data_IF_666834464567
#
_entry.id   IF_666834464567
#
_cell.length_a   1.000
_cell.length_b   1.000
_cell.length_c   1.000
_cell.angle_alpha   90.00
_cell.angle_beta   90.00
_cell.angle_gamma   90.00
#
_symmetry.space_group_name_H-M   'P 1'
#
loop_
_entity.id
_entity.type
_entity.pdbx_description
1 polymer ?
#
# COMPACT_ATOMS: atom_id res chain seq x y z
N UNK A 1 -13.33 -9.42 -27.77
CA UNK A 1 -12.33 -9.70 -27.10
C UNK A 1 -12.07 -9.03 -25.54
N UNK A 2 -12.65 -10.17 -24.77
CA UNK A 2 -13.11 -10.03 -23.03
C UNK A 2 -11.56 -8.94 -21.94
N UNK A 3 -10.50 -9.15 -22.85
CA UNK A 3 -9.40 -8.68 -22.08
C UNK A 3 -9.33 -6.60 -22.69
N UNK A 4 -9.72 -6.70 -24.04
CA UNK A 4 -9.86 -5.73 -24.55
C UNK A 4 -11.12 -4.47 -23.94
N UNK A 5 -11.90 -5.30 -23.55
CA UNK A 5 -13.40 -4.49 -22.73
C UNK A 5 -12.99 -4.28 -21.01
N UNK A 6 -12.05 -5.47 -20.56
CA UNK A 6 -11.77 -4.90 -19.17
C UNK A 6 -10.78 -3.89 -19.39
N UNK A 7 -9.92 -3.48 -20.39
CA UNK A 7 -8.88 -2.06 -20.44
C UNK A 7 -9.72 -0.78 -20.65
N UNK A 8 -10.57 -1.06 -21.84
CA UNK A 8 -11.79 -0.31 -22.11
C UNK A 8 -12.62 0.55 -20.38
N UNK A 9 -13.00 -0.86 -19.58
CA UNK A 9 -13.79 -0.38 -18.51
C UNK A 9 -12.29 0.44 -17.36
N UNK A 10 -11.41 -0.69 -17.28
CA UNK A 10 -10.27 -0.04 -16.20
C UNK A 10 -10.08 1.85 -16.78
N UNK A 11 -10.17 2.14 -17.84
CA UNK A 11 -9.82 3.29 -18.41
C UNK A 11 -10.72 4.29 -18.03
N UNK A 12 -12.13 3.72 -18.62
CA UNK A 12 -13.23 4.83 -18.13
C UNK A 12 -13.03 4.77 -16.43
N UNK A 13 -13.14 4.10 -15.50
CA UNK A 13 -13.30 4.21 -14.45
C UNK A 13 -12.28 4.60 -13.58
N UNK A 14 -11.00 4.74 -14.06
CA UNK A 14 -9.52 5.40 -13.76
C UNK A 14 -10.03 7.23 -14.19
N UNK A 15 -10.97 7.44 -14.98
CA UNK A 15 -11.11 8.80 -14.48
C UNK A 15 -12.68 9.82 -13.70
N UNK A 16 -13.25 8.52 -13.52
CA UNK A 16 -13.92 8.84 -12.73
C UNK A 16 -13.94 9.73 -11.81
N UNK A 17 -14.62 10.53 -10.87
CA UNK A 17 -14.03 11.10 -9.65
C UNK A 17 -14.29 10.60 -8.46
N UNK A 18 -12.96 10.18 -7.41
CA UNK A 18 -13.60 9.20 -6.02
C UNK A 18 -14.93 9.79 -5.67
N UNK A 19 -15.27 10.32 -5.24
CA UNK A 19 -16.77 10.81 -5.26
C UNK A 19 -17.93 9.79 -5.95
N UNK A 20 -17.76 9.77 -7.29
CA UNK A 20 -18.71 9.24 -8.74
C UNK A 20 -18.38 7.63 -8.46
N UNK A 21 -17.17 7.66 -8.37
CA UNK A 21 -16.39 6.07 -7.67
C UNK A 21 -17.35 5.41 -6.26
N UNK A 22 -17.19 5.90 -5.15
CA UNK A 22 -18.08 5.86 -4.44
C UNK A 22 -19.33 5.33 -3.92
N UNK A 23 -20.08 6.34 -5.12
CA UNK A 23 -21.85 6.54 -4.75
C UNK A 23 -21.81 5.37 -5.62
N UNK A 24 -21.01 4.55 -7.04
CA UNK A 24 -21.47 3.57 -7.84
C UNK A 24 -21.16 2.23 -6.95
N UNK A 25 -19.77 2.40 -6.10
CA UNK A 25 -19.58 1.10 -5.46
C UNK A 25 -20.85 1.00 -4.06
N UNK A 26 -21.22 2.27 -3.72
CA UNK A 26 -22.30 1.66 -2.73
C UNK A 26 -23.09 1.43 -2.92
N UNK A 27 -23.78 1.62 -4.10
CA UNK A 27 -25.24 0.92 -5.19
C UNK A 27 -25.35 0.19 -5.05
N UNK A 28 -23.79 -0.35 -5.85
CA UNK A 28 -23.52 -2.04 -6.23
C UNK A 28 -23.91 -2.87 -4.78
N UNK A 29 -22.96 -2.54 -4.19
CA UNK A 29 -22.39 -3.36 -2.39
C UNK A 29 -24.04 -3.32 -2.13
N UNK A 30 -24.65 -2.35 -1.41
CA UNK A 30 -25.77 -2.61 -0.90
C UNK A 30 -26.84 -3.66 -1.67
N UNK A 31 -26.55 -4.00 -3.05
CA UNK A 31 -27.78 -4.90 -3.17
C UNK A 31 -26.46 -6.05 -3.51
N UNK A 32 -25.15 -5.96 -3.78
CA UNK A 32 -25.16 -7.78 -3.74
C UNK A 32 -23.44 -8.11 -3.02
N UNK A 33 -22.81 -7.06 -1.65
CA UNK A 33 -22.46 -7.59 -1.18
C UNK A 33 -22.53 -6.52 0.03
N UNK A 34 -23.50 -6.69 1.46
CA UNK A 34 -24.01 -6.12 2.42
C UNK A 34 -23.17 -6.08 3.66
N UNK A 35 -21.97 -6.87 3.86
CA UNK A 35 -21.25 -6.70 4.48
C UNK A 35 -19.96 -6.10 4.28
N UNK A 36 -19.80 -5.94 3.23
CA UNK A 36 -18.75 -4.86 2.39
C UNK A 36 -19.41 -3.29 2.53
N UNK A 37 -20.95 -3.43 1.92
CA UNK A 37 -21.32 -2.09 1.93
C UNK A 37 -21.34 -1.28 3.50
N UNK A 38 -21.47 -2.18 4.70
CA UNK A 38 -21.46 -1.44 5.89
C UNK A 38 -20.07 -1.23 6.45
N UNK A 39 -19.18 -1.81 6.06
CA UNK A 39 -17.45 -1.07 6.43
C UNK A 39 -17.33 0.04 4.88
N UNK A 40 -17.88 0.01 3.75
CA UNK A 40 -17.37 0.76 3.00
C UNK A 40 -17.87 1.78 3.18
N UNK A 41 -19.17 1.95 3.86
CA UNK A 41 -20.52 3.42 3.78
C UNK A 41 -20.03 3.74 5.41
N UNK A 42 -19.52 3.29 6.08
CA UNK A 42 -19.33 3.59 7.82
C UNK A 42 -18.50 4.93 7.97
N UNK A 43 -17.33 4.87 7.08
CA UNK A 43 -17.32 6.23 7.56
C UNK A 43 -16.72 6.91 5.33
N UNK A 44 -17.61 7.99 4.96
CA UNK A 44 -17.37 8.36 4.02
C UNK A 44 -16.19 9.08 4.08
N UNK A 45 -15.84 9.48 4.57
CA UNK A 45 -14.44 10.42 4.51
C UNK A 45 -13.45 9.98 4.14
N UNK A 46 -13.28 8.82 5.07
CA UNK A 46 -12.03 7.82 5.11
C UNK A 46 -12.62 6.66 3.80
N UNK A 47 -13.18 6.32 3.37
CA UNK A 47 -13.27 5.61 2.30
C UNK A 47 -12.58 6.54 0.55
N UNK A 48 -13.52 7.42 0.88
CA UNK A 48 -13.33 8.80 -0.49
C UNK A 48 -12.17 9.11 -0.78
N UNK A 49 -11.46 9.38 0.83
CA UNK A 49 -9.47 9.17 0.77
C UNK A 49 -8.95 8.12 0.07
N UNK A 50 -9.26 7.37 0.48
CA UNK A 50 -8.99 6.00 -0.33
C UNK A 50 -9.14 5.54 -1.89
N UNK A 51 -10.26 6.15 -2.52
CA UNK A 51 -9.93 6.21 -3.37
C UNK A 51 -9.88 7.26 -4.29
N UNK A 52 -9.37 8.46 -3.59
CA UNK A 52 -8.58 9.46 -4.36
C UNK A 52 -7.07 8.88 -4.91
N UNK A 53 -6.91 8.00 -4.03
CA UNK A 53 -5.04 7.51 -4.15
C UNK A 53 -5.25 7.32 -6.02
N UNK A 54 -3.82 7.81 -6.28
CA UNK A 54 -3.88 7.52 -8.38
C UNK A 54 -4.84 8.11 -9.05
N UNK A 55 -5.39 8.94 -8.29
CA UNK A 55 -6.90 9.56 -9.22
C UNK A 55 -6.92 11.22 -9.46
N UNK A 56 -7.35 11.65 -10.45
CA UNK A 56 -7.84 12.97 -11.21
C UNK A 56 -5.99 13.34 -12.27
N UNK A 57 -5.11 12.71 -11.69
CA UNK A 57 -3.79 12.96 -12.50
C UNK A 57 -4.02 12.82 -13.85
N UNK A 58 -3.15 13.58 -15.09
CA UNK A 58 -2.93 13.18 -16.13
C UNK A 58 -2.61 11.29 -16.79
N UNK A 59 -2.38 10.74 -15.46
CA UNK A 59 -1.96 9.04 -15.93
C UNK A 59 -2.50 8.60 -14.94
N UNK A 60 -4.17 8.70 -14.52
CA UNK A 60 -5.03 7.62 -13.49
C UNK A 60 -4.65 6.24 -13.44
N UNK A 61 -4.07 5.41 -12.08
CA UNK A 61 -4.40 4.34 -12.05
C UNK A 61 -5.21 4.03 -12.15
N UNK A 62 -5.25 2.39 -13.37
CA UNK A 62 -6.25 1.80 -13.41
C UNK A 62 -6.22 0.49 -13.16
N UNK A 63 -6.54 0.25 -11.90
CA UNK A 63 -6.54 -0.28 -11.10
C UNK A 63 -7.98 -1.64 -10.86
N UNK A 64 -9.24 -0.87 -11.49
CA UNK A 64 -10.15 -2.26 -11.23
C UNK A 64 -11.14 -1.39 -12.56
N UNK A 65 -12.19 -2.82 -13.13
CA UNK A 65 -12.70 -2.09 -14.50
C UNK A 65 -14.46 -2.21 -14.09
N UNK A 66 -14.57 -3.08 -12.89
CA UNK A 66 -15.74 -3.39 -12.38
C UNK A 66 -16.00 -3.14 -10.87
N UNK A 67 -17.39 -3.20 -10.46
CA UNK A 67 -17.29 -2.57 -9.08
C UNK A 67 -16.93 -3.49 -8.30
N UNK A 68 -17.32 -5.25 -8.11
CA UNK A 68 -17.14 -6.03 -7.89
C UNK A 68 -15.21 -6.65 -7.53
N UNK A 69 -14.90 -5.89 -8.02
CA UNK A 69 -13.19 -5.63 -7.70
C UNK A 69 -12.95 -4.81 -7.13
N UNK A 70 -13.40 -3.63 -6.42
CA UNK A 70 -12.88 -3.17 -5.24
C UNK A 70 -12.74 -3.12 -4.36
N UNK A 71 -13.36 -4.39 -3.14
CA UNK A 71 -13.18 -4.92 -2.88
C UNK A 71 -11.83 -5.42 -2.25
N UNK A 72 -10.91 -6.34 -2.93
CA UNK A 72 -10.02 -6.60 -3.03
C UNK A 72 -9.07 -5.89 -3.35
N UNK A 73 -9.18 -4.98 -3.40
CA UNK A 73 -7.85 -3.49 -4.00
C UNK A 73 -8.26 -2.59 -2.89
N UNK A 74 -9.43 -2.61 -1.87
CA UNK A 74 -9.25 -1.80 -0.63
C UNK A 74 -9.33 -2.61 0.23
N UNK A 75 -9.22 -4.13 0.77
CA UNK A 75 -9.58 -4.72 1.82
C UNK A 75 -9.00 -4.69 2.77
N UNK A 76 -7.58 -4.50 2.67
CA UNK A 76 -6.37 -4.27 3.67
C UNK A 76 -6.44 -2.56 4.26
N UNK A 77 -7.41 -1.71 3.72
CA UNK A 77 -7.95 -0.78 4.40
C UNK A 77 -8.41 -0.91 5.99
N UNK A 78 -9.42 -1.73 5.79
CA UNK A 78 -10.67 -1.87 6.59
C UNK A 78 -9.78 -3.22 7.64
N UNK A 79 -9.47 -3.39 8.81
CA UNK A 79 -8.96 -4.18 9.67
C UNK A 79 -9.96 -5.27 10.01
N UNK A 80 -11.25 -5.20 9.51
CA UNK A 80 -12.50 -6.53 9.46
C UNK A 80 -11.77 -7.47 8.39
N UNK A 81 -11.22 -6.68 7.31
CA UNK A 81 -10.99 -7.44 5.86
C UNK A 81 -9.29 -7.91 5.63
N UNK A 82 -8.47 -7.12 6.43
CA UNK A 82 -7.02 -7.51 6.61
C UNK A 82 -6.22 -8.86 6.74
N UNK A 83 -6.30 -9.35 5.64
CA UNK A 83 -5.67 -10.74 5.79
C UNK A 83 -4.35 -10.91 4.99
N UNK A 84 -3.45 -10.49 5.82
CA UNK A 84 -2.20 -10.16 5.61
C UNK A 84 -1.41 -11.89 4.96
N UNK A 85 -0.79 -11.34 3.77
CA UNK A 85 0.16 -12.62 3.43
C UNK A 85 1.65 -12.00 3.69
N UNK A 86 2.48 -12.49 4.70
CA UNK A 86 3.71 -11.83 5.04
C UNK A 86 4.91 -12.58 4.04
N UNK A 87 4.90 -12.95 3.32
CA UNK A 87 6.19 -13.23 2.17
C UNK A 87 6.81 -12.39 1.68
N UNK A 88 7.83 -12.40 2.37
CA UNK A 88 9.02 -11.61 2.10
C UNK A 88 10.13 -12.19 0.89
N UNK A 89 11.03 -11.22 0.46
CA UNK A 89 12.11 -11.79 -0.84
C UNK A 89 12.98 -12.84 0.16
N UNK A 90 13.00 -14.11 -0.76
CA UNK A 90 14.04 -14.81 0.11
C UNK A 90 15.21 -14.64 0.28
N UNK A 91 15.86 -13.83 -0.68
CA UNK A 91 17.63 -13.33 -0.25
C UNK A 91 17.54 -12.06 0.73
N UNK A 92 16.52 -11.97 1.36
CA UNK A 92 16.60 -11.25 2.62
C UNK A 92 16.66 -11.80 4.06
N UNK A 93 17.82 -11.46 5.29
CA UNK A 93 17.84 -11.91 6.24
C UNK A 93 16.87 -11.53 7.21
N UNK A 94 15.77 -12.32 8.05
CA UNK A 94 15.01 -12.12 8.37
C UNK A 94 15.31 -11.17 10.29
N UNK A 95 16.57 -11.39 10.15
CA UNK A 95 17.46 -10.04 11.57
C UNK A 95 17.27 -8.99 10.56
N UNK A 96 17.28 -8.63 9.47
CA UNK A 96 17.60 -7.51 8.73
C UNK A 96 15.78 -6.76 8.67
N UNK A 97 15.16 -7.96 7.81
CA UNK A 97 13.32 -7.16 8.05
C UNK A 97 13.05 -7.23 9.75
N UNK A 98 13.16 -7.87 10.67
CA UNK A 98 13.14 -7.31 11.92
C UNK A 98 13.60 -6.45 11.97
N UNK A 99 14.80 -5.83 12.24
CA UNK A 99 15.62 -4.87 12.49
C UNK A 99 14.89 -2.97 11.49
N UNK A 100 14.73 -3.34 10.36
CA UNK A 100 14.10 -2.64 9.74
C UNK A 100 12.47 -1.93 10.38
N UNK A 101 11.99 -2.89 10.50
CA UNK A 101 10.37 -2.98 10.91
C UNK A 101 10.67 -2.72 12.03
N UNK A 102 11.50 -2.99 13.27
CA UNK A 102 11.01 -1.99 14.03
C UNK A 102 11.64 -0.82 14.45
N UNK A 103 12.81 -0.28 14.11
CA UNK A 103 13.39 0.95 14.03
C UNK A 103 12.18 1.95 12.64
N UNK A 104 11.54 0.90 11.68
CA UNK A 104 10.39 2.45 11.02
C UNK A 104 9.57 2.28 11.89
N UNK A 105 9.02 2.31 12.92
CA UNK A 105 8.11 2.10 13.99
C UNK A 105 8.44 3.69 14.94
N UNK A 106 9.99 3.66 14.98
CA UNK A 106 10.13 5.07 15.80
C UNK A 106 10.40 6.20 14.68
N UNK A 107 11.08 6.07 13.79
CA UNK A 107 10.71 7.40 12.69
C UNK A 107 9.95 7.93 11.87
N UNK A 108 8.94 6.86 11.64
CA UNK A 108 7.77 7.40 11.44
C UNK A 108 6.96 8.52 11.47
N UNK A 109 6.29 9.39 10.91
CA UNK A 109 6.06 10.67 11.00
C UNK A 109 4.95 10.87 10.93
N UNK A 110 3.67 10.81 10.70
CA UNK A 110 2.22 11.09 9.57
C UNK A 110 2.44 12.97 9.53
N UNK A 111 3.33 13.50 9.91
CA UNK A 111 3.63 14.96 9.80
C UNK A 111 4.24 15.34 8.50
N UNK A 112 4.79 14.50 8.44
CA UNK A 112 5.68 14.13 6.79
C UNK A 112 5.46 14.26 5.12
N UNK A 113 5.94 15.20 4.63
CA UNK A 113 5.55 15.70 3.64
C UNK A 113 6.39 14.12 2.69
N UNK A 114 6.01 13.84 1.36
CA UNK A 114 6.35 12.95 0.98
C UNK A 114 7.52 12.45 0.48
N UNK A 115 8.41 13.81 0.42
CA UNK A 115 10.13 14.02 0.05
C UNK A 115 10.41 12.95 1.68
N UNK A 116 10.46 14.16 2.89
CA UNK A 116 10.39 13.69 4.12
C UNK A 116 10.47 12.00 4.52
N UNK A 117 9.29 11.57 4.11
CA UNK A 117 8.67 10.43 4.50
C UNK A 117 9.85 9.41 3.51
N UNK A 118 10.11 9.97 2.52
CA UNK A 118 10.76 8.88 1.65
C UNK A 118 12.63 9.09 1.68
N UNK A 119 12.65 10.35 2.49
CA UNK A 119 14.21 10.40 2.40
C UNK A 119 14.61 9.84 3.94
N UNK A 120 13.45 9.38 4.98
CA UNK A 120 13.72 8.51 6.33
C UNK A 120 13.81 7.20 5.29
N UNK A 121 13.46 6.70 4.88
CA UNK A 121 13.63 5.62 4.11
C UNK A 121 14.73 5.31 3.98
N UNK A 122 15.22 5.87 2.82
CA UNK A 122 16.52 6.14 2.33
C UNK A 122 17.43 6.21 3.25
N UNK A 123 17.73 6.59 4.63
CA UNK A 123 18.57 7.40 5.29
C UNK A 123 18.74 6.15 6.41
N UNK A 124 17.03 5.12 6.30
CA UNK A 124 17.23 3.69 7.69
C UNK A 124 17.62 2.55 6.34
N UNK A 125 17.70 2.86 5.05
CA UNK A 125 17.94 1.71 3.72
C UNK A 125 19.94 1.87 4.32
N UNK A 126 20.16 3.14 4.37
CA UNK A 126 21.80 2.96 4.24
C UNK A 126 21.95 2.88 5.55
N UNK A 127 21.75 2.83 6.56
CA UNK A 127 22.05 2.43 8.41
C UNK A 127 21.64 1.01 8.18
N UNK A 128 20.70 -0.02 7.80
CA UNK A 128 20.88 -1.53 7.35
C UNK A 128 21.80 -2.30 6.28
N UNK A 129 22.74 -1.76 5.48
CA UNK A 129 23.52 -1.99 4.55
C UNK A 129 23.11 -1.85 2.95
N UNK A 130 21.71 -1.02 2.89
CA UNK A 130 20.98 -1.54 1.50
C UNK A 130 21.35 0.23 1.17
N UNK A 131 21.45 -0.21 -0.30
CA UNK A 131 22.26 0.87 -0.94
C UNK A 131 20.37 2.07 -1.23
N UNK A 132 20.74 3.40 -0.70
CA UNK A 132 19.58 4.15 -0.85
C UNK A 132 19.12 5.03 -2.10
N UNK A 133 19.63 4.41 -3.38
CA UNK A 133 19.16 4.77 -4.90
C UNK A 133 19.61 3.96 -5.44
N UNK A 134 18.69 3.29 -6.29
CA UNK A 134 18.33 2.12 -7.43
C UNK A 134 19.40 1.90 -8.09
N UNK A 135 19.73 3.34 -9.01
CA UNK A 135 20.80 3.56 -9.76
C UNK A 135 21.96 3.27 -9.67
N UNK A 136 22.56 3.89 -9.02
CA UNK A 136 23.63 3.51 -8.01
C UNK A 136 23.81 1.99 -7.95
N UNK A 137 22.65 1.38 -7.22
CA UNK A 137 22.96 -0.04 -6.98
C UNK A 137 23.33 -0.86 -8.03
N UNK A 138 22.36 -0.83 -9.33
CA UNK A 138 22.74 -1.13 -10.71
C UNK A 138 24.13 -0.98 -11.10
N UNK A 139 24.63 0.15 -10.65
CA UNK A 139 25.88 0.39 -11.23
C UNK A 139 27.04 -0.65 -10.43
N UNK A 140 26.89 -0.58 -9.40
CA UNK A 140 27.58 -1.90 -8.25
C UNK A 140 26.95 -2.21 -6.92
N UNK A 141 26.23 -3.03 -7.40
CA UNK A 141 25.56 -4.07 -6.41
C UNK A 141 26.20 -4.47 -5.50
N UNK A 142 27.81 -4.62 -5.69
CA UNK A 142 28.58 -5.22 -4.85
C UNK A 142 28.53 -4.22 -3.18
N UNK A 143 28.65 -5.44 -2.05
CA UNK A 143 28.57 -4.65 -0.80
C UNK A 143 27.40 -3.59 -0.05
N UNK A 144 26.14 -3.85 -1.13
CA UNK A 144 24.91 -3.86 -0.73
C UNK A 144 24.22 -5.14 -0.04
N UNK A 145 23.16 -5.22 0.72
CA UNK A 145 22.59 -6.77 0.82
C UNK A 145 21.19 -6.21 0.05
N UNK A 146 21.14 -5.33 -0.40
CA UNK A 146 19.67 -4.73 -1.60
C UNK A 146 19.84 -3.21 -1.98
N UNK A 147 18.35 -2.55 -2.10
CA UNK A 147 19.02 -1.07 -2.04
C UNK A 147 17.30 -0.97 -1.77
N UNK A 148 16.91 0.37 -1.51
CA UNK A 148 15.85 0.76 -0.90
C UNK A 148 14.34 0.91 -1.42
N UNK A 149 14.24 -0.01 -2.66
CA UNK A 149 13.53 -0.79 -3.23
C UNK A 149 13.17 -1.87 -2.37
N UNK A 150 13.47 -2.48 -1.98
CA UNK A 150 13.38 -4.07 -0.91
C UNK A 150 13.28 -3.74 0.23
N UNK A 151 13.82 -2.19 1.03
CA UNK A 151 13.30 -1.85 2.14
C UNK A 151 12.23 -1.51 1.80
N UNK A 152 11.68 -0.67 1.11
CA UNK A 152 10.29 -0.21 0.84
C UNK A 152 9.18 -1.51 0.70
N UNK A 153 9.41 -2.58 -0.03
CA UNK A 153 9.00 -3.98 0.12
C UNK A 153 8.56 -4.75 1.37
N UNK A 154 9.52 -4.36 1.91
CA UNK A 154 9.45 -4.86 3.67
C UNK A 154 8.71 -3.90 4.01
N UNK A 155 8.42 -2.89 3.87
CA UNK A 155 7.61 -1.94 4.24
C UNK A 155 6.22 -2.44 4.00
N UNK A 156 5.92 -2.05 2.83
CA UNK A 156 5.08 -2.85 1.74
C UNK A 156 4.36 -4.02 2.54
N UNK A 157 4.96 -5.09 2.34
CA UNK A 157 4.16 -6.41 2.61
C UNK A 157 3.86 -6.21 4.50
N UNK A 158 5.01 -5.59 5.33
CA UNK A 158 4.29 -5.68 6.73
C UNK A 158 3.08 -4.72 6.78
N UNK A 159 2.90 -3.45 6.38
CA UNK A 159 1.90 -2.95 6.37
C UNK A 159 0.70 -3.23 5.60
N UNK A 160 0.86 -3.69 4.29
CA UNK A 160 -0.31 -3.75 3.58
C UNK A 160 -0.59 -4.65 3.37
N UNK A 161 0.23 -6.34 3.91
CA UNK A 161 0.00 -7.84 3.93
C UNK A 161 0.20 -8.18 2.40
N UNK A 162 0.81 -7.32 1.26
CA UNK A 162 0.53 -7.94 -0.17
C UNK A 162 1.93 -7.34 -0.51
N UNK A 163 2.05 -7.69 -1.70
CA UNK A 163 3.60 -7.27 -2.50
C UNK A 163 2.90 -5.86 -3.57
N UNK A 164 1.56 -6.09 -3.64
CA UNK A 164 0.92 -5.04 -4.60
C UNK A 164 0.33 -4.09 -3.77
N UNK A 165 0.59 -2.54 -4.03
CA UNK A 165 -0.72 -1.28 -3.18
C UNK A 165 -0.36 -0.21 -3.74
N UNK A 166 -1.39 0.60 -3.61
CA UNK A 166 -1.38 2.24 -3.98
C UNK A 166 -0.12 3.05 -3.73
N UNK A 167 0.09 3.99 -4.03
CA UNK A 167 1.05 4.36 -3.43
C UNK A 167 1.26 4.60 -1.73
N UNK A 168 2.36 4.04 -1.88
CA UNK A 168 2.77 4.00 0.02
C UNK A 168 2.84 4.76 0.99
N UNK A 169 2.77 5.93 0.43
CA UNK A 169 3.37 7.62 1.82
C UNK A 169 1.24 7.62 1.54
N UNK A 170 0.33 7.59 0.62
CA UNK A 170 -0.70 7.70 0.60
C UNK A 170 -1.31 6.78 1.95
N UNK A 171 -1.32 5.33 0.98
CA UNK A 171 -1.60 4.31 2.07
C UNK A 171 -1.19 4.28 3.40
N UNK A 172 -0.27 5.03 4.07
CA UNK A 172 0.28 5.05 4.93
C UNK A 172 -0.30 5.92 6.39
N UNK A 173 -0.15 7.32 5.78
CA UNK A 173 -0.49 8.16 5.95
C UNK A 173 -2.45 8.05 6.26
N UNK A 174 -2.93 7.40 5.16
CA UNK A 174 -4.76 6.81 5.19
C UNK A 174 -4.52 5.74 6.87
N UNK A 175 -4.17 5.20 6.74
CA UNK A 175 -3.71 4.53 8.07
C UNK A 175 -3.63 5.06 9.40
N UNK A 176 -2.71 5.80 9.11
CA UNK A 176 -2.02 6.56 10.36
C UNK A 176 -1.00 5.77 11.09
N UNK A 177 -0.91 6.66 12.35
CA UNK A 177 0.52 5.90 13.02
C UNK A 177 0.38 4.60 14.23
N UNK A 178 -0.87 4.68 14.56
CA UNK A 178 -1.24 3.72 15.41
C UNK A 178 -1.35 2.18 14.79
N UNK A 179 -2.33 2.48 13.64
CA UNK A 179 -2.19 1.17 12.54
C UNK A 179 -1.29 1.05 12.33
N UNK A 180 -0.67 1.74 11.61
CA UNK A 180 0.88 0.93 11.22
C UNK A 180 1.72 0.58 12.20
N UNK A 181 1.71 1.03 13.18
CA UNK A 181 2.51 0.30 14.58
C UNK A 181 1.88 -1.05 14.57
N UNK A 182 1.13 -0.59 15.08
CA UNK A 182 0.26 -2.50 15.13
C UNK A 182 0.44 -3.28 14.28
N UNK A 183 0.13 -3.24 12.64
CA UNK A 183 0.32 -4.20 12.06
C UNK A 183 1.69 -4.26 11.79
N UNK A 184 3.07 -3.63 12.25
CA UNK A 184 4.01 -3.57 12.06
C UNK A 184 4.41 -4.65 13.13
N UNK A 185 4.04 -4.63 14.22
CA UNK A 185 3.95 -5.27 15.31
C UNK A 185 3.21 -6.70 15.55
N UNK A 186 2.25 -6.78 14.32
CA UNK A 186 1.65 -8.19 14.15
C UNK A 186 2.79 -8.85 12.82
N UNK A 187 3.29 -8.24 12.16
CA UNK A 187 3.94 -8.59 11.29
C UNK A 187 5.25 -9.61 11.58
N UNK A 188 6.12 -8.63 13.27
CA UNK A 188 7.17 -8.84 13.66
C UNK A 188 6.85 -10.21 14.11
N UNK A 189 5.85 -10.58 14.64
CA UNK A 189 5.06 -11.88 15.70
C UNK A 189 5.23 -13.21 14.54
N UNK A 190 5.22 -13.08 13.32
CA UNK A 190 5.29 -14.22 12.32
C UNK A 190 6.52 -14.21 11.77
N UNK A 191 7.15 -13.21 11.90
CA UNK A 191 8.55 -13.64 11.10
C UNK A 191 9.75 -14.33 12.40
N UNK A 192 9.91 -15.34 12.30
CA UNK A 192 10.52 -16.55 13.15
C UNK A 192 11.43 -16.41 12.98
#
# INVERSE_FOLDING_TARGET
>A
DIVKLNDVSKNYVSRLSAEKVYDEVATWAEEYDRDFYSLFTRDKAYTTEILKIGRGGKKPRKDFGIWSEVKGYMDFFFDELFTPDYTFDEKLDKSDIRAILEEYKDIYSPEDDNNAWFDKIRVLSEKHGFCKDVKAYKENPEGYKGHVGDVSMILRVAVCGRTNSPDMYSVFKILGKERLTERIDRALKEIK
#
